data_IF_122599764030
#
_entry.id   IF_122599764030
#
_cell.length_a   1.000
_cell.length_b   1.000
_cell.length_c   1.000
_cell.angle_alpha   90.00
_cell.angle_beta   90.00
_cell.angle_gamma   90.00
#
_symmetry.space_group_name_H-M   'P 1'
#
loop_
_entity.id
_entity.type
_entity.pdbx_description
1 polymer ?
#
# COMPACT_ATOMS: atom_id res chain seq x y z
N UNK A 1 -17.92 2.83 1.15
CA UNK A 1 -17.13 2.07 0.59
C UNK A 1 -16.06 2.67 -0.14
N UNK A 2 -16.48 3.71 -0.19
CA UNK A 2 -15.19 5.31 -0.47
C UNK A 2 -16.89 6.56 0.23
N UNK A 3 -15.90 6.65 1.53
CA UNK A 3 -16.20 8.23 1.65
C UNK A 3 -15.48 9.42 0.98
N UNK A 4 -16.01 10.20 -0.14
CA UNK A 4 -15.40 10.63 -1.04
C UNK A 4 -14.62 11.96 -0.72
N UNK A 5 -14.68 12.33 0.62
CA UNK A 5 -14.10 13.40 1.90
C UNK A 5 -13.23 13.03 2.73
N UNK A 6 -12.59 11.46 2.95
CA UNK A 6 -11.57 11.31 3.82
C UNK A 6 -10.09 10.77 2.94
N UNK A 7 -9.21 11.56 3.46
CA UNK A 7 -7.45 11.85 3.13
C UNK A 7 -7.00 10.23 3.74
N UNK A 8 -6.68 9.19 3.30
CA UNK A 8 -6.52 7.90 2.83
C UNK A 8 -4.84 7.95 3.67
N UNK A 9 -4.71 7.97 4.91
CA UNK A 9 -3.23 8.23 5.30
C UNK A 9 -3.17 6.36 5.48
N UNK A 10 -1.91 6.20 4.11
CA UNK A 10 -1.43 5.32 3.86
C UNK A 10 -0.21 4.44 3.16
N UNK A 11 0.53 3.81 3.68
CA UNK A 11 1.65 3.44 2.13
C UNK A 11 1.04 2.58 1.51
N UNK A 12 0.99 2.67 0.07
CA UNK A 12 1.51 1.68 -0.76
C UNK A 12 2.60 1.14 -1.46
N UNK A 13 3.08 0.11 -1.20
CA UNK A 13 4.40 -1.00 -1.33
C UNK A 13 4.64 -1.53 -2.52
N UNK A 14 5.16 -0.96 -4.00
CA UNK A 14 5.52 -1.24 -5.04
C UNK A 14 6.69 -2.23 -5.37
N UNK A 15 6.01 -3.65 -5.50
CA UNK A 15 7.47 -4.23 -6.27
C UNK A 15 7.86 -4.66 -7.73
N UNK A 16 8.65 -3.93 -8.08
CA UNK A 16 8.84 -4.56 -9.55
C UNK A 16 10.52 -4.45 -9.67
N UNK A 17 11.00 -5.64 -11.02
CA UNK A 17 12.12 -5.79 -11.25
C UNK A 17 12.15 -4.34 -12.49
N UNK A 18 11.57 -3.92 -13.13
CA UNK A 18 11.72 -2.59 -13.76
C UNK A 18 11.57 -1.47 -13.10
N UNK A 19 12.83 -0.82 -13.28
CA UNK A 19 12.66 0.29 -12.50
C UNK A 19 11.59 1.67 -13.19
N UNK A 20 11.76 1.34 -13.87
CA UNK A 20 11.07 2.71 -15.10
C UNK A 20 9.23 2.72 -15.35
N UNK A 21 8.96 1.20 -14.87
CA UNK A 21 7.39 1.03 -14.53
C UNK A 21 7.47 0.80 -13.08
N UNK A 22 8.27 1.12 -12.11
CA UNK A 22 8.13 1.18 -10.99
C UNK A 22 8.00 2.61 -10.40
N UNK A 23 8.58 3.36 -11.06
CA UNK A 23 8.60 4.66 -10.74
C UNK A 23 7.31 5.34 -11.24
N UNK A 24 6.94 4.75 -12.26
CA UNK A 24 5.29 5.50 -13.09
C UNK A 24 4.21 4.71 -12.13
N UNK A 25 4.50 3.54 -11.76
CA UNK A 25 3.27 3.40 -10.77
C UNK A 25 3.49 4.61 -9.69
N UNK A 26 4.03 4.80 -8.82
CA UNK A 26 4.67 4.82 -7.61
C UNK A 26 4.15 6.50 -7.60
N UNK A 27 4.35 6.92 -8.43
CA UNK A 27 3.77 8.60 -8.88
C UNK A 27 2.50 8.14 -9.46
N UNK A 28 1.81 7.52 -10.01
CA UNK A 28 0.46 7.21 -10.16
C UNK A 28 -0.15 6.96 -8.76
N UNK A 29 0.53 6.36 -7.76
CA UNK A 29 -0.53 6.05 -6.25
C UNK A 29 -0.16 7.35 -5.80
N UNK A 30 0.65 8.20 -5.59
CA UNK A 30 0.54 9.43 -4.94
C UNK A 30 -0.33 10.30 -5.34
N UNK A 31 -0.71 10.56 -6.53
CA UNK A 31 -1.89 10.98 -6.99
C UNK A 31 -3.40 11.13 -5.81
N UNK A 32 -3.22 10.16 -4.95
CA UNK A 32 -4.29 9.64 -4.36
C UNK A 32 -4.04 10.92 -2.76
N UNK A 33 -5.11 11.40 -2.61
CA UNK A 33 -4.66 12.10 -1.80
C UNK A 33 -4.34 11.21 -0.26
N UNK A 34 -3.16 11.75 0.74
CA UNK A 34 -2.50 10.83 1.57
C UNK A 34 -2.11 9.64 1.48
N UNK A 35 -2.14 9.22 0.17
CA UNK A 35 -1.74 7.82 -0.11
C UNK A 35 0.19 8.16 -0.25
N UNK A 36 1.31 7.72 0.05
CA UNK A 36 2.42 7.45 0.16
C UNK A 36 3.24 6.60 -0.58
N UNK A 37 3.87 6.17 -1.33
CA UNK A 37 4.23 5.27 -2.24
C UNK A 37 5.55 5.06 -1.94
N UNK A 38 6.17 3.65 -1.86
CA UNK A 38 6.88 2.90 -0.88
C UNK A 38 7.98 1.80 -2.01
N UNK A 39 8.85 1.97 -1.98
CA UNK A 39 9.80 1.02 -3.04
C UNK A 39 9.64 -0.02 -1.88
N UNK A 40 9.22 -1.13 -2.77
CA UNK A 40 8.84 -2.79 -2.18
C UNK A 40 10.20 -3.61 -2.67
N UNK A 41 11.14 -3.10 -3.64
CA UNK A 41 12.15 -3.88 -3.91
C UNK A 41 11.60 -4.45 -4.96
N UNK A 42 12.57 -5.46 -5.41
CA UNK A 42 12.11 -6.46 -6.40
C UNK A 42 10.37 -7.23 -6.74
N UNK A 43 10.51 -8.03 -7.44
CA UNK A 43 9.03 -8.36 -7.61
C UNK A 43 9.04 -9.72 -6.97
N UNK A 44 9.92 -10.00 -6.67
CA UNK A 44 10.06 -11.04 -5.72
C UNK A 44 9.20 -10.94 -4.22
N UNK A 45 9.74 -9.92 -3.95
CA UNK A 45 9.08 -9.31 -2.39
C UNK A 45 7.51 -9.26 -2.56
N UNK A 46 7.15 -9.23 -3.99
CA UNK A 46 5.35 -8.91 -3.70
C UNK A 46 4.40 -9.74 -3.31
N UNK A 47 5.10 -11.22 -2.44
CA UNK A 47 4.74 -12.24 -2.11
C UNK A 47 4.54 -11.96 -0.73
N UNK A 48 5.36 -11.14 -0.44
CA UNK A 48 5.04 -10.48 0.72
C UNK A 48 3.87 -9.46 1.22
N UNK A 49 4.01 -8.98 0.19
CA UNK A 49 2.24 -7.54 0.20
C UNK A 49 1.31 -8.53 0.16
N UNK A 50 1.38 -9.42 -0.82
CA UNK A 50 -0.02 -10.42 -1.11
C UNK A 50 -0.83 -11.08 0.23
N UNK A 51 0.46 -11.78 0.88
CA UNK A 51 0.30 -12.18 2.39
C UNK A 51 -0.27 -11.40 3.53
N UNK A 52 0.39 -9.92 3.20
CA UNK A 52 -0.14 -8.82 4.14
C UNK A 52 -1.60 -8.69 4.07
N UNK A 53 -2.27 -8.69 2.79
CA UNK A 53 -3.78 -8.62 2.49
C UNK A 53 -4.34 -9.43 3.36
N UNK A 54 -4.01 -10.61 3.54
CA UNK A 54 -5.17 -12.25 4.39
C UNK A 54 -5.00 -11.48 5.86
N UNK A 55 -3.58 -10.49 6.44
CA UNK A 55 -3.60 -10.70 7.49
C UNK A 55 -4.42 -9.53 8.50
N UNK A 56 -4.59 -8.13 7.33
CA UNK A 56 -5.29 -6.85 7.38
C UNK A 56 -6.87 -6.98 7.18
N UNK A 57 -7.33 -8.56 6.45
CA UNK A 57 -8.21 -9.08 6.42
C UNK A 57 -8.95 -9.56 7.83
N UNK A 58 -8.27 -10.18 8.00
CA UNK A 58 -8.24 -10.94 9.52
C UNK A 58 -8.18 -10.00 10.86
N UNK A 59 -7.50 -9.11 10.32
CA UNK A 59 -7.43 -7.74 11.31
C UNK A 59 -8.88 -6.77 11.49
N UNK A 60 -9.24 -6.79 10.21
CA UNK A 60 -10.50 -5.96 10.08
C UNK A 60 -11.95 -6.78 10.69
N UNK A 61 -11.45 -8.11 10.56
CA UNK A 61 -12.37 -9.16 10.53
C UNK A 61 -12.81 -9.30 12.82
N UNK A 62 -11.58 -9.14 12.86
CA UNK A 62 -11.67 -8.76 14.75
C UNK A 62 -11.95 -7.46 14.90
N UNK A 63 -11.47 -6.36 14.92
CA UNK A 63 -11.69 -5.05 15.27
C UNK A 63 -12.84 -4.35 14.59
N UNK A 64 -13.71 -4.84 13.44
CA UNK A 64 -14.88 -4.13 12.65
C UNK A 64 -14.02 -3.27 12.44
N UNK A 65 -13.31 -2.89 11.73
CA UNK A 65 -12.94 -1.76 10.94
C UNK A 65 -12.06 -1.81 9.16
N UNK A 66 -11.97 -0.80 8.72
CA UNK A 66 -11.45 -0.87 7.76
C UNK A 66 -9.48 -0.30 7.91
N UNK A 67 -8.45 -1.11 8.09
CA UNK A 67 -7.27 -1.09 8.46
C UNK A 67 -6.19 -0.68 7.47
N UNK A 68 -4.93 -0.13 7.59
CA UNK A 68 -4.20 0.43 6.38
C UNK A 68 -2.87 0.50 6.89
N UNK A 69 -1.63 0.37 6.48
CA UNK A 69 -0.43 0.35 7.28
C UNK A 69 0.33 1.29 6.83
N UNK A 70 1.56 1.80 7.46
CA UNK A 70 2.28 2.82 7.37
C UNK A 70 3.32 2.30 7.80
N UNK A 71 4.39 2.49 6.87
CA UNK A 71 6.20 2.26 7.55
C UNK A 71 6.59 3.39 7.59
N UNK A 72 7.18 3.19 9.18
CA UNK A 72 7.81 4.43 10.13
C UNK A 72 9.27 4.06 9.67
N UNK A 73 9.81 5.64 10.28
CA UNK A 73 11.63 5.63 10.14
C UNK A 73 12.24 5.09 8.89
N UNK A 74 10.90 5.59 8.12
CA UNK A 74 12.06 5.88 6.37
C UNK A 74 11.38 7.06 5.89
#
# INVERSE_FOLDING_TARGET
LLLPSQDMECDVIVCSNDQSSKEQIMLLGERIPGVRSIDGGSLQNAKYVEQLTALLININKIYKAHSSIKIVGI
#
